data_IF_630856763765
#
_entry.id   IF_630856763765
#
_cell.length_a   1.000
_cell.length_b   1.000
_cell.length_c   1.000
_cell.angle_alpha   90.00
_cell.angle_beta   90.00
_cell.angle_gamma   90.00
#
_symmetry.space_group_name_H-M   'P 1'
#
loop_
_entity.id
_entity.type
_entity.pdbx_description
1 polymer ?
#
# COMPACT_ATOMS: atom_id res chain seq x y z
N UNK A 1 -9.55 3.33 11.56
CA UNK A 1 -10.02 2.29 12.29
C UNK A 1 -10.60 1.63 10.61
N UNK A 2 -10.58 0.40 10.77
CA UNK A 2 -11.76 -0.79 9.82
C UNK A 2 -12.72 0.23 9.00
N UNK A 3 -13.54 0.29 10.08
CA UNK A 3 -14.99 0.89 9.91
C UNK A 3 -15.32 1.87 10.79
N UNK A 4 -16.68 2.38 10.25
CA UNK A 4 -16.84 3.73 11.07
C UNK A 4 -17.68 3.68 12.14
N UNK A 5 -18.13 2.30 12.67
CA UNK A 5 -19.01 1.84 13.73
C UNK A 5 -17.61 1.85 14.65
N UNK A 6 -16.68 0.90 14.24
CA UNK A 6 -15.48 0.88 15.25
C UNK A 6 -14.42 2.15 15.76
N UNK A 7 -14.34 3.09 14.88
CA UNK A 7 -14.40 4.36 14.94
C UNK A 7 -15.14 5.30 15.72
N UNK A 8 -16.59 4.99 15.87
CA UNK A 8 -17.52 5.49 16.76
C UNK A 8 -17.53 4.97 17.98
N UNK A 9 -16.87 3.64 18.03
CA UNK A 9 -17.08 3.27 19.72
C UNK A 9 -15.50 3.72 20.36
N UNK A 10 -14.64 3.99 19.74
CA UNK A 10 -13.95 4.49 20.17
C UNK A 10 -14.03 6.07 20.19
N UNK A 11 -14.17 6.66 19.49
CA UNK A 11 -14.47 8.54 19.46
C UNK A 11 -15.52 8.76 20.83
N UNK A 12 -16.43 7.79 21.14
CA UNK A 12 -17.39 7.66 22.51
C UNK A 12 -16.32 7.55 23.78
N UNK A 13 -15.09 6.31 23.91
CA UNK A 13 -14.55 6.27 24.79
C UNK A 13 -13.62 7.86 25.40
N UNK A 14 -13.50 8.30 24.26
CA UNK A 14 -12.88 9.42 24.16
C UNK A 14 -13.70 11.28 24.26
N UNK A 15 -14.63 10.80 24.64
CA UNK A 15 -15.37 11.62 24.57
C UNK A 15 -15.35 12.58 23.13
N UNK A 16 -15.67 12.05 22.08
CA UNK A 16 -15.07 12.83 20.74
C UNK A 16 -14.16 13.96 20.81
N UNK A 17 -13.18 13.99 22.24
CA UNK A 17 -11.90 15.14 21.84
C UNK A 17 -10.86 14.71 20.64
N UNK A 18 -10.81 14.07 20.01
CA UNK A 18 -9.98 13.60 19.28
C UNK A 18 -10.76 13.35 17.69
N UNK A 19 -9.98 13.96 16.89
CA UNK A 19 -10.64 13.68 15.23
C UNK A 19 -9.87 11.80 15.01
N UNK A 20 -10.41 11.03 14.83
CA UNK A 20 -10.22 9.71 14.10
C UNK A 20 -10.96 9.68 12.26
N UNK A 21 -9.71 8.80 11.62
CA UNK A 21 -10.12 8.54 10.09
C UNK A 21 -10.04 6.82 9.97
N UNK A 22 -11.03 6.63 9.18
CA UNK A 22 -10.90 4.97 8.72
C UNK A 22 -10.46 4.88 7.31
N UNK A 23 -10.46 3.25 7.05
CA UNK A 23 -9.38 3.04 5.86
C UNK A 23 -9.79 3.39 4.67
N UNK A 24 -11.39 4.00 4.85
CA UNK A 24 -12.06 3.82 3.73
C UNK A 24 -12.02 5.60 3.52
N UNK A 25 -11.77 6.39 4.39
CA UNK A 25 -11.15 7.77 4.34
C UNK A 25 -12.19 8.67 4.83
N UNK A 26 -13.07 7.93 5.69
CA UNK A 26 -14.32 8.59 6.54
C UNK A 26 -13.67 9.07 7.34
N UNK A 27 -13.89 10.54 7.79
CA UNK A 27 -13.41 11.45 8.99
C UNK A 27 -14.38 11.24 10.15
N UNK A 28 -14.12 11.19 11.48
CA UNK A 28 -14.99 11.34 12.69
C UNK A 28 -14.29 12.76 13.08
N UNK A 29 -15.14 13.82 13.30
CA UNK A 29 -14.36 14.89 13.97
C UNK A 29 -14.56 14.84 15.57
N UNK A 30 -13.70 15.91 15.93
CA UNK A 30 -14.21 16.62 17.50
C UNK A 30 -15.53 17.10 17.74
N UNK A 31 -16.65 16.68 18.67
CA UNK A 31 -18.17 16.78 18.98
C UNK A 31 -18.72 16.04 18.42
N UNK A 32 -18.32 14.96 17.22
CA UNK A 32 -19.29 13.62 16.96
C UNK A 32 -19.82 14.26 15.35
N UNK A 33 -19.63 15.23 14.62
CA UNK A 33 -19.67 15.16 13.21
C UNK A 33 -18.92 14.20 12.34
N UNK A 34 -19.27 13.87 11.21
CA UNK A 34 -19.08 13.07 10.38
C UNK A 34 -18.35 13.77 8.65
N UNK A 35 -16.94 13.29 8.49
CA UNK A 35 -17.06 13.81 7.42
C UNK A 35 -16.34 13.03 6.08
N UNK A 36 -16.75 12.89 4.66
CA UNK A 36 -16.20 11.89 4.26
C UNK A 36 -16.68 10.50 4.09
N UNK A 37 -16.91 9.97 2.92
CA UNK A 37 -17.38 7.79 2.48
C UNK A 37 -18.21 8.54 1.46
N UNK A 38 -18.20 9.60 0.82
CA UNK A 38 -19.31 8.98 -0.82
C UNK A 38 -18.32 9.25 -1.45
N UNK A 39 -17.25 9.52 -1.89
CA UNK A 39 -15.99 9.52 -2.62
C UNK A 39 -14.94 9.09 -2.91
N UNK A 40 -15.40 7.97 -3.79
CA UNK A 40 -14.62 6.64 -3.85
C UNK A 40 -13.61 7.00 -4.68
N UNK A 41 -13.14 8.33 -5.09
CA UNK A 41 -11.93 8.38 -5.80
C UNK A 41 -10.32 7.83 -5.17
N UNK A 42 -10.30 6.30 -5.50
CA UNK A 42 -8.83 5.76 -5.09
C UNK A 42 -7.60 6.66 -5.47
N UNK A 43 -7.59 7.78 -5.73
CA UNK A 43 -6.55 8.61 -5.85
C UNK A 43 -5.80 9.04 -4.65
N UNK A 44 -5.06 8.07 -3.88
CA UNK A 44 -4.20 7.73 -3.04
C UNK A 44 -2.88 8.84 -3.63
N UNK A 45 -2.97 10.21 -2.96
CA UNK A 45 -1.50 10.72 -3.10
C UNK A 45 -0.49 9.97 -2.37
N UNK A 46 -0.42 8.65 -2.14
CA UNK A 46 0.65 8.23 -1.29
C UNK A 46 0.94 7.58 -2.85
N UNK A 47 1.55 7.50 -3.97
CA UNK A 47 1.94 7.02 -4.95
C UNK A 47 3.36 6.59 -4.67
N UNK A 48 4.09 6.87 -3.99
CA UNK A 48 5.76 6.87 -3.42
C UNK A 48 5.58 5.35 -2.56
N UNK A 49 5.07 4.58 -2.15
CA UNK A 49 5.29 3.49 -1.55
C UNK A 49 4.94 2.16 -2.88
N UNK A 50 4.30 2.89 -3.53
CA UNK A 50 3.92 1.89 -4.92
C UNK A 50 4.87 2.23 -5.90
N UNK A 51 5.40 2.74 -6.14
CA UNK A 51 6.18 3.27 -6.76
C UNK A 51 7.86 2.71 -6.12
N UNK A 52 7.60 2.35 -4.85
CA UNK A 52 9.33 2.17 -4.36
C UNK A 52 8.90 0.25 -4.42
N UNK A 53 7.93 -0.05 -4.35
CA UNK A 53 7.28 -1.36 -4.42
C UNK A 53 7.83 -1.80 -6.04
N UNK A 54 7.64 -0.93 -6.70
CA UNK A 54 7.65 -1.63 -8.71
C UNK A 54 9.33 -1.37 -8.81
N UNK A 55 9.75 -0.14 -8.00
CA UNK A 55 11.19 -0.58 -8.30
C UNK A 55 12.19 -1.65 -7.84
N UNK A 56 11.66 -1.98 -6.31
CA UNK A 56 12.07 -3.13 -5.48
C UNK A 56 11.78 -4.50 -6.53
N UNK A 57 10.74 -4.52 -7.48
CA UNK A 57 9.96 -5.70 -8.12
C UNK A 57 11.01 -5.85 -9.68
N UNK A 58 11.20 -4.55 -10.05
CA UNK A 58 12.11 -4.21 -11.42
C UNK A 58 13.67 -4.66 -10.63
N UNK A 59 14.40 -4.40 -10.04
CA UNK A 59 15.47 -4.83 -9.05
C UNK A 59 15.87 -6.19 -9.20
N UNK A 60 14.67 -7.07 -8.80
CA UNK A 60 14.70 -8.38 -8.29
C UNK A 60 14.61 -8.93 -9.80
N UNK A 61 13.40 -8.57 -10.41
CA UNK A 61 13.98 -9.72 -11.61
C UNK A 61 14.90 -9.21 -12.91
N UNK A 62 15.28 -8.09 -12.62
CA UNK A 62 16.84 -7.91 -13.37
C UNK A 62 18.06 -8.82 -12.84
N UNK A 63 17.79 -8.98 -11.26
CA UNK A 63 19.13 -9.89 -10.64
C UNK A 63 19.07 -11.18 -11.39
N UNK A 64 17.19 -11.91 -11.27
CA UNK A 64 16.99 -12.83 -12.12
C UNK A 64 17.18 -13.10 -13.15
N UNK A 65 17.10 -12.18 -13.79
CA UNK A 65 16.97 -12.40 -15.65
C UNK A 65 18.70 -12.59 -15.66
N UNK A 66 19.95 -11.74 -15.70
CA UNK A 66 21.43 -11.83 -15.34
C UNK A 66 21.69 -12.96 -14.84
N UNK A 67 21.08 -14.05 -13.60
CA UNK A 67 21.56 -15.15 -13.15
C UNK A 67 21.57 -16.03 -14.33
N UNK A 68 20.08 -16.44 -15.15
CA UNK A 68 19.23 -17.01 -16.08
C UNK A 68 20.22 -16.67 -17.25
N UNK A 69 20.77 -15.34 -18.08
CA UNK A 69 21.09 -15.04 -19.28
C UNK A 69 22.97 -16.07 -18.53
N UNK A 70 23.64 -15.77 -17.47
CA UNK A 70 24.81 -16.43 -17.43
C UNK A 70 24.91 -18.04 -17.04
N UNK A 71 23.74 -18.41 -16.82
CA UNK A 71 23.09 -20.04 -16.70
C UNK A 71 23.00 -20.54 -17.93
N UNK A 72 22.21 -19.66 -18.81
CA UNK A 72 22.18 -20.22 -20.06
C UNK A 72 23.70 -20.26 -21.35
N UNK A 73 24.39 -18.72 -20.75
CA UNK A 73 25.75 -19.12 -21.58
C UNK A 73 26.91 -19.91 -21.05
N UNK A 74 26.56 -20.70 -19.80
CA UNK A 74 27.04 -21.62 -19.27
C UNK A 74 27.13 -23.15 -20.16
N UNK A 75 25.68 -23.34 -20.05
CA UNK A 75 25.15 -24.08 -21.04
C UNK A 75 25.57 -23.81 -22.01
N UNK A 76 25.62 -23.46 -22.74
CA UNK A 76 25.78 -23.01 -24.14
C UNK A 76 27.13 -23.12 -24.45
N UNK A 77 27.76 -22.71 -23.46
CA UNK A 77 29.38 -23.12 -24.14
C UNK A 77 30.25 -24.30 -23.63
N UNK A 78 29.34 -25.00 -22.80
CA UNK A 78 29.31 -26.62 -22.44
C UNK A 78 28.88 -27.38 -23.38
N UNK A 79 28.03 -27.43 -24.27
CA UNK A 79 27.61 -28.02 -25.15
C UNK A 79 28.35 -27.36 -26.87
N UNK A 80 28.48 -26.82 -26.98
CA UNK A 80 30.06 -26.22 -28.12
C UNK A 80 31.63 -26.79 -27.51
N UNK A 81 31.80 -27.63 -26.61
CA UNK A 81 32.85 -28.22 -26.27
C UNK A 81 32.76 -29.77 -26.96
#
# INVERSE_FOLDING_TARGET
>A
FDTVEHARAAARQVRYQVRMVTLDGTELRTGGSYAGGANRQNNSIFIKPELEQLQKEIAEEEASLRSDEVSLKNLQDELAR
#
